data_IF_575149065513
#
_entry.id   IF_575149065513
#
_cell.length_a   1.000
_cell.length_b   1.000
_cell.length_c   1.000
_cell.angle_alpha   90.00
_cell.angle_beta   90.00
_cell.angle_gamma   90.00
#
_symmetry.space_group_name_H-M   'P 1'
#
loop_
_entity.id
_entity.type
_entity.pdbx_description
1 polymer ?
#
# COMPACT_ATOMS: atom_id res chain seq x y z
N UNK A 1 -16.90 20.09 -3.45
CA UNK A 1 -16.68 18.36 -3.35
C UNK A 1 -15.13 18.24 -3.20
N UNK A 2 -14.10 18.48 -2.94
CA UNK A 2 -13.03 18.07 -2.96
C UNK A 2 -12.93 17.08 -2.68
N UNK A 3 -12.10 16.72 -3.52
CA UNK A 3 -11.70 15.19 -3.69
C UNK A 3 -10.70 14.75 -2.90
N UNK A 4 -10.50 15.00 -1.80
CA UNK A 4 -9.68 15.10 -0.28
C UNK A 4 -10.00 14.05 0.79
N UNK A 5 -11.50 14.37 0.57
CA UNK A 5 -12.00 13.63 1.60
C UNK A 5 -12.22 11.89 1.51
N UNK A 6 -12.13 11.28 0.40
CA UNK A 6 -12.38 9.81 0.40
C UNK A 6 -10.96 9.20 0.90
N UNK A 7 -9.64 10.24 0.36
CA UNK A 7 -8.63 9.62 0.80
C UNK A 7 -8.43 9.22 2.16
N UNK A 8 -8.86 9.65 3.01
CA UNK A 8 -8.99 9.24 4.73
C UNK A 8 -9.52 7.97 5.00
N UNK A 9 -10.22 7.64 4.38
CA UNK A 9 -10.55 6.38 4.70
C UNK A 9 -10.25 4.99 4.25
N UNK A 10 -9.10 4.91 3.19
CA UNK A 10 -8.73 4.09 2.76
C UNK A 10 -6.85 3.78 3.13
N UNK A 11 -6.90 3.75 4.56
CA UNK A 11 -5.28 3.62 5.06
C UNK A 11 -5.02 2.06 5.26
N UNK A 12 -4.33 1.40 4.00
CA UNK A 12 -4.10 -0.17 4.72
C UNK A 12 -3.22 0.18 5.71
N UNK A 13 -2.90 -0.82 7.28
CA UNK A 13 -1.87 -0.94 7.71
C UNK A 13 -0.70 -0.90 7.26
N UNK A 14 -0.03 -0.36 7.15
CA UNK A 14 1.61 -0.14 6.90
C UNK A 14 2.63 -1.72 7.24
N UNK A 15 2.00 -1.95 8.45
CA UNK A 15 2.80 -3.41 8.88
C UNK A 15 2.27 -4.41 8.20
N UNK A 16 0.89 -4.66 7.81
CA UNK A 16 0.68 -5.82 7.29
C UNK A 16 0.92 -5.32 5.51
N UNK A 17 1.22 -4.37 5.16
CA UNK A 17 1.61 -4.14 3.36
C UNK A 17 3.02 -4.76 3.25
N UNK A 18 4.19 -4.54 4.43
CA UNK A 18 5.10 -4.45 4.58
C UNK A 18 5.53 -5.83 4.22
N UNK A 19 4.43 -6.82 5.25
CA UNK A 19 4.81 -8.40 5.41
C UNK A 19 4.54 -8.70 4.67
N UNK A 20 3.25 -8.38 3.64
CA UNK A 20 3.01 -9.26 2.59
C UNK A 20 4.01 -9.06 1.34
N UNK A 21 4.88 -7.42 1.04
CA UNK A 21 5.37 -7.28 0.03
C UNK A 21 6.80 -8.33 0.62
N UNK A 22 7.28 -8.51 1.78
CA UNK A 22 8.33 -9.28 1.99
C UNK A 22 8.09 -10.64 1.80
N UNK A 23 6.93 -11.32 1.82
CA UNK A 23 6.45 -12.74 1.84
C UNK A 23 6.64 -12.90 0.64
N UNK A 24 6.14 -12.13 -0.49
CA UNK A 24 6.14 -11.93 -2.33
C UNK A 24 7.69 -11.87 -3.07
N UNK A 25 8.95 -11.50 -1.42
CA UNK A 25 10.38 -11.60 -2.53
C UNK A 25 11.16 -12.67 -2.18
N UNK A 26 12.37 -12.40 -2.30
CA UNK A 26 13.72 -13.43 -2.23
C UNK A 26 13.53 -12.80 -0.58
N UNK A 27 14.68 -13.77 0.33
CA UNK A 27 15.03 -13.06 1.14
C UNK A 27 16.33 -12.39 1.12
N UNK A 28 16.43 -11.18 2.06
CA UNK A 28 17.30 -10.13 1.65
C UNK A 28 17.12 -9.01 0.67
N UNK A 29 16.20 -9.30 0.37
CA UNK A 29 15.65 -7.88 -0.58
C UNK A 29 15.49 -6.65 0.34
N UNK A 30 15.84 -5.85 0.05
CA UNK A 30 15.37 -3.97 0.44
C UNK A 30 14.64 -4.00 0.09
N UNK A 31 13.17 -3.46 0.31
CA UNK A 31 12.63 -2.22 -0.05
C UNK A 31 12.63 -0.76 1.15
N UNK A 32 12.35 0.05 -0.19
CA UNK A 32 12.41 1.59 0.05
C UNK A 32 10.85 1.68 0.57
N UNK A 33 10.99 2.93 1.53
CA UNK A 33 9.62 3.64 2.06
C UNK A 33 8.48 3.82 1.15
N UNK A 34 9.04 4.61 0.10
CA UNK A 34 8.40 5.00 -1.04
C UNK A 34 7.77 4.04 -1.51
N UNK A 35 8.12 2.77 -1.99
CA UNK A 35 8.24 1.50 -3.24
C UNK A 35 6.56 0.78 -1.64
N UNK A 36 6.66 1.05 -0.17
CA UNK A 36 6.01 0.50 0.34
C UNK A 36 4.48 1.08 0.10
N UNK A 37 4.90 2.72 0.26
CA UNK A 37 3.87 3.63 0.08
C UNK A 37 3.33 3.73 -1.27
N UNK A 38 3.93 3.71 -2.14
CA UNK A 38 3.08 3.50 -3.32
C UNK A 38 2.32 2.09 -3.69
N UNK A 39 2.66 1.28 -3.28
CA UNK A 39 1.78 -0.42 -3.22
C UNK A 39 0.40 0.09 -2.46
N UNK A 40 1.05 0.23 -1.28
CA UNK A 40 -0.64 0.88 -0.69
C UNK A 40 -1.46 1.62 -0.98
N UNK A 41 -0.88 2.71 -1.66
CA UNK A 41 -2.17 3.43 -2.51
C UNK A 41 -2.51 2.67 -4.08
N UNK A 42 -1.53 2.01 -4.23
CA UNK A 42 -2.01 1.19 -5.66
C UNK A 42 -3.18 0.15 -5.00
N UNK A 43 -2.68 -0.63 -4.12
CA UNK A 43 -3.84 -1.52 -3.41
C UNK A 43 -5.54 -0.98 -2.80
N UNK A 44 -5.36 -0.06 -2.28
CA UNK A 44 -6.30 1.11 -2.39
C UNK A 44 -7.16 1.16 -3.09
N UNK A 45 -6.39 1.89 -4.59
CA UNK A 45 -7.22 1.93 -5.91
C UNK A 45 -8.09 1.06 -6.62
N UNK A 46 -7.22 -0.15 -6.77
CA UNK A 46 -7.23 -1.71 -6.93
C UNK A 46 -8.95 -2.20 -6.18
N UNK A 47 -8.79 -1.85 -4.97
CA UNK A 47 -9.79 -2.33 -4.30
C UNK A 47 -11.04 -1.56 -4.09
N UNK A 48 -11.35 -0.34 -4.48
CA UNK A 48 -12.12 0.58 -5.08
C UNK A 48 -12.50 0.52 -6.52
N UNK A 49 -11.59 -0.26 -7.41
CA UNK A 49 -12.15 -0.61 -8.53
C UNK A 49 -12.67 -1.95 -9.48
N UNK A 50 -11.94 -2.82 -8.12
CA UNK A 50 -12.52 -4.31 -8.58
C UNK A 50 -13.11 -4.85 -8.58
#
# INVERSE_FOLDING_TARGET
>A
MSIIDYKEDLRLPQTIVARIIKDAVPPGVIISKEARTAIARAAAVFILHA
#
